data_IF_422169722093
#
_entry.id   IF_422169722093
#
_cell.length_a   1.000
_cell.length_b   1.000
_cell.length_c   1.000
_cell.angle_alpha   90.00
_cell.angle_beta   90.00
_cell.angle_gamma   90.00
#
_symmetry.space_group_name_H-M   'P 1'
#
loop_
_entity.id
_entity.type
_entity.pdbx_description
1 polymer ?
#
# COMPACT_ATOMS: atom_id res chain seq x y z
N UNK A 1 -32.19 -25.50 -36.29
CA UNK A 1 -31.87 -25.65 -37.89
C UNK A 1 -31.55 -23.89 -38.25
N UNK A 2 -30.07 -23.59 -38.79
CA UNK A 2 -30.27 -22.38 -39.29
C UNK A 2 -29.90 -21.36 -38.06
N UNK A 3 -28.49 -20.46 -38.29
CA UNK A 3 -27.21 -20.72 -38.89
C UNK A 3 -26.44 -19.89 -38.06
N UNK A 4 -25.22 -20.73 -37.93
CA UNK A 4 -24.01 -20.48 -38.29
C UNK A 4 -23.28 -18.52 -39.00
N UNK A 5 -22.84 -18.69 -37.98
CA UNK A 5 -21.31 -17.46 -38.24
C UNK A 5 -21.53 -15.83 -38.47
N UNK A 6 -20.63 -15.18 -37.68
CA UNK A 6 -19.88 -13.90 -38.05
C UNK A 6 -19.95 -13.46 -36.63
N UNK A 7 -18.69 -12.85 -36.03
CA UNK A 7 -17.26 -12.54 -36.71
C UNK A 7 -16.56 -12.21 -35.69
N UNK A 8 -15.41 -12.73 -35.58
CA UNK A 8 -14.41 -12.28 -34.64
C UNK A 8 -13.92 -10.75 -35.02
N UNK A 9 -13.96 -9.98 -34.29
CA UNK A 9 -13.25 -8.81 -34.04
C UNK A 9 -12.68 -8.17 -32.42
N UNK A 10 -11.78 -8.71 -32.48
CA UNK A 10 -11.10 -7.35 -31.64
C UNK A 10 -11.05 -7.22 -30.65
N UNK A 11 -10.49 -7.86 -29.47
CA UNK A 11 -9.95 -7.66 -28.64
C UNK A 11 -8.77 -7.06 -28.26
N UNK A 12 -8.34 -5.85 -28.35
CA UNK A 12 -6.73 -5.10 -28.49
C UNK A 12 -7.25 -3.95 -27.77
N UNK A 13 -6.79 -3.65 -26.60
CA UNK A 13 -6.97 -2.34 -26.37
C UNK A 13 -6.05 -2.70 -24.87
N UNK A 14 -5.59 -3.29 -24.27
CA UNK A 14 -4.77 -3.47 -23.11
C UNK A 14 -3.97 -2.58 -23.66
N UNK A 15 -4.00 -1.31 -22.93
CA UNK A 15 -3.41 -0.21 -22.41
C UNK A 15 -2.09 -0.54 -21.59
N UNK A 16 -0.89 -0.89 -21.56
CA UNK A 16 -0.05 -0.66 -20.30
C UNK A 16 -0.16 0.66 -19.97
N UNK A 17 -0.61 1.29 -19.13
CA UNK A 17 -1.09 2.02 -17.94
C UNK A 17 0.28 1.84 -16.97
N UNK A 18 1.55 2.41 -17.44
CA UNK A 18 2.64 2.94 -16.23
C UNK A 18 2.19 2.60 -14.89
N UNK A 19 1.66 2.38 -14.34
CA UNK A 19 1.12 2.15 -13.07
C UNK A 19 2.38 1.98 -11.84
N UNK A 20 2.95 2.85 -11.64
CA UNK A 20 3.93 3.29 -10.52
C UNK A 20 3.19 2.35 -9.77
N UNK A 21 4.14 1.62 -8.55
CA UNK A 21 3.20 0.29 -7.68
C UNK A 21 2.06 1.41 -6.41
N UNK A 22 1.45 0.89 -6.72
CA UNK A 22 0.48 1.25 -6.21
C UNK A 22 0.55 1.71 -4.71
N UNK A 23 0.69 2.74 -4.31
CA UNK A 23 1.03 2.57 -2.63
C UNK A 23 0.03 1.67 -2.21
N UNK A 24 0.71 0.79 -1.33
CA UNK A 24 -0.41 0.01 -0.23
C UNK A 24 -1.69 0.56 0.13
N UNK A 25 -2.54 0.08 -0.38
CA UNK A 25 -3.53 0.77 0.50
C UNK A 25 -3.95 -0.27 1.79
N UNK A 26 -4.20 0.23 2.95
CA UNK A 26 -4.05 0.20 4.31
C UNK A 26 -5.38 -0.05 5.03
N UNK A 27 -5.98 -0.75 5.99
CA UNK A 27 -7.01 -0.63 6.60
C UNK A 27 -6.90 -0.64 7.82
N UNK A 28 -7.56 0.18 8.70
CA UNK A 28 -7.97 -0.16 10.00
C UNK A 28 -9.74 -0.02 10.92
N UNK A 29 -10.16 -0.90 11.47
CA UNK A 29 -11.07 -1.10 11.82
C UNK A 29 -11.20 -1.00 13.07
N UNK A 30 -12.26 -0.12 14.00
CA UNK A 30 -12.24 0.08 14.95
C UNK A 30 -13.17 1.03 15.87
N UNK A 31 -13.40 1.60 17.27
CA UNK A 31 -14.52 1.97 17.13
C UNK A 31 -13.26 3.63 17.46
N UNK A 32 -14.06 4.70 16.96
CA UNK A 32 -13.76 6.44 16.76
C UNK A 32 -13.35 6.54 18.27
N UNK A 33 -12.16 7.17 18.53
CA UNK A 33 -11.79 7.56 19.84
C UNK A 33 -11.80 9.17 19.90
N UNK A 34 -11.27 9.75 18.43
CA UNK A 34 -11.13 11.28 18.86
C UNK A 34 -11.30 11.24 17.39
N UNK A 35 -12.34 12.57 17.12
CA UNK A 35 -12.22 13.24 15.68
C UNK A 35 -12.31 14.61 15.13
N UNK A 36 -11.02 15.12 14.19
CA UNK A 36 -11.60 16.90 13.91
C UNK A 36 -11.52 17.26 12.46
N UNK A 37 -11.09 18.50 11.96
CA UNK A 37 -11.64 18.24 11.01
C UNK A 37 -9.54 17.49 10.01
N UNK A 38 -8.46 17.62 10.91
CA UNK A 38 -7.80 17.12 9.91
C UNK A 38 -6.96 15.03 10.96
N UNK A 39 -7.70 14.69 11.97
CA UNK A 39 -7.71 13.21 11.67
C UNK A 39 -8.81 12.42 12.22
N UNK A 40 -9.05 11.39 12.26
CA UNK A 40 -9.64 10.85 12.99
C UNK A 40 -8.96 9.55 13.88
N UNK A 41 -9.26 9.88 14.98
CA UNK A 41 -8.31 8.80 16.15
C UNK A 41 -9.38 7.59 16.18
N UNK A 42 -8.79 5.81 15.71
CA UNK A 42 -9.52 4.84 16.37
C UNK A 42 -8.79 3.93 17.27
N UNK A 43 -9.14 3.04 18.05
CA UNK A 43 -8.98 1.95 18.67
C UNK A 43 -8.36 0.53 17.81
N UNK A 44 -7.45 0.20 17.53
CA UNK A 44 -7.40 -0.72 16.59
C UNK A 44 -7.70 -2.11 17.21
N UNK A 45 -8.32 -2.99 16.32
CA UNK A 45 -9.18 -4.37 17.34
C UNK A 45 -8.10 -4.85 17.14
N UNK A 46 -7.52 -5.38 16.31
CA UNK A 46 -6.43 -6.29 16.09
C UNK A 46 -4.93 -5.50 17.22
N UNK A 47 -4.98 -5.59 18.10
CA UNK A 47 -3.62 -5.22 18.37
C UNK A 47 -3.74 -4.58 20.32
N UNK A 48 -4.94 -5.24 20.96
CA UNK A 48 -5.62 -4.61 22.54
C UNK A 48 -4.54 -3.56 22.77
N UNK A 49 -5.75 -2.69 22.66
CA UNK A 49 -5.72 -0.66 23.02
C UNK A 49 -4.99 -0.21 22.67
N UNK A 50 -4.57 -0.46 21.01
CA UNK A 50 -3.36 0.45 20.08
C UNK A 50 -4.65 1.46 19.54
N UNK A 51 -3.73 2.83 19.97
CA UNK A 51 -4.49 4.39 19.14
C UNK A 51 -3.81 3.98 17.94
N UNK A 52 -4.65 4.09 16.73
CA UNK A 52 -4.02 4.77 15.76
C UNK A 52 -4.91 6.65 14.99
N UNK A 53 -3.77 7.22 14.66
CA UNK A 53 -4.46 8.20 14.29
C UNK A 53 -3.63 8.31 13.02
N UNK A 54 -4.94 8.76 11.94
CA UNK A 54 -5.01 8.68 10.39
C UNK A 54 -5.75 10.07 10.30
N UNK A 55 -4.28 10.64 9.29
CA UNK A 55 -4.64 11.97 9.24
C UNK A 55 -6.06 12.18 8.06
N UNK A 56 -6.98 12.75 7.53
CA UNK A 56 -7.99 13.21 7.11
C UNK A 56 -7.95 14.26 6.46
N UNK A 57 -8.35 15.14 5.20
CA UNK A 57 -8.81 16.06 5.12
C UNK A 57 -10.35 16.13 3.97
N UNK A 58 -10.33 17.38 3.29
CA UNK A 58 -11.48 18.12 2.69
C UNK A 58 -11.88 16.51 1.35
N UNK A 59 -10.74 16.31 1.08
CA UNK A 59 -10.89 15.25 0.10
C UNK A 59 -11.53 13.33 0.60
N UNK A 60 -11.13 13.84 1.68
CA UNK A 60 -11.60 12.16 2.41
C UNK A 60 -13.13 12.16 2.24
N UNK A 61 -13.28 11.02 1.57
CA UNK A 61 -14.67 10.54 1.27
C UNK A 61 -15.55 9.98 2.66
N UNK A 62 -16.48 10.46 3.08
CA UNK A 62 -17.24 9.80 4.02
C UNK A 62 -18.28 9.49 3.90
N UNK A 63 -18.97 7.83 4.25
CA UNK A 63 -20.00 7.78 3.64
C UNK A 63 -20.51 7.71 5.16
N UNK A 64 -21.55 8.64 5.16
CA UNK A 64 -22.43 9.08 6.07
C UNK A 64 -21.99 9.72 7.52
N UNK A 65 -22.43 10.50 8.43
CA UNK A 65 -22.23 10.50 9.65
C UNK A 65 -21.32 10.10 10.83
N UNK A 66 -20.53 10.36 11.16
CA UNK A 66 -19.49 9.99 11.71
C UNK A 66 -19.45 10.44 13.37
N UNK A 67 -19.49 9.30 14.53
CA UNK A 67 -19.17 10.00 15.84
C UNK A 67 -18.33 9.27 16.40
N UNK A 68 -17.95 9.77 17.52
CA UNK A 68 -17.26 9.03 18.42
C UNK A 68 -18.16 8.14 18.94
N UNK A 69 -17.05 6.55 18.83
CA UNK A 69 -17.72 5.45 19.50
C UNK A 69 -18.37 5.18 18.45
N UNK A 70 -18.56 5.23 17.58
CA UNK A 70 -18.81 4.60 16.10
C UNK A 70 -17.86 3.68 15.77
N UNK A 71 -17.96 2.36 15.40
CA UNK A 71 -17.37 1.54 14.75
C UNK A 71 -17.22 1.75 13.00
N UNK A 72 -16.23 2.03 12.52
CA UNK A 72 -15.88 2.29 11.39
C UNK A 72 -14.23 1.37 10.74
N UNK A 73 -14.56 1.35 9.58
CA UNK A 73 -13.20 1.03 8.68
C UNK A 73 -12.57 1.89 8.05
N UNK A 74 -11.13 2.34 8.24
CA UNK A 74 -10.67 3.65 7.71
C UNK A 74 -9.87 2.96 6.34
N UNK A 75 -10.09 3.69 5.23
CA UNK A 75 -9.00 2.69 3.84
C UNK A 75 -7.86 3.98 4.06
N UNK A 76 -6.60 3.78 3.95
CA UNK A 76 -5.64 4.82 4.12
C UNK A 76 -3.92 4.56 3.22
N UNK A 77 -3.52 5.34 2.94
CA UNK A 77 -2.30 5.02 2.03
C UNK A 77 -1.36 5.77 3.24
N UNK A 78 -0.26 5.13 3.43
CA UNK A 78 1.00 5.42 4.44
C UNK A 78 2.03 5.61 2.96
N UNK A 79 2.50 7.07 3.35
CA UNK A 79 2.99 8.12 2.34
C UNK A 79 4.25 8.73 3.24
N UNK A 80 5.70 8.82 2.90
CA UNK A 80 7.03 9.42 3.43
C UNK A 80 6.62 10.87 3.41
N UNK A 81 6.95 11.31 4.10
CA UNK A 81 6.68 13.18 4.17
C UNK A 81 8.18 13.26 4.02
N UNK A 82 8.97 13.09 4.41
CA UNK A 82 10.57 13.46 4.72
C UNK A 82 11.51 11.83 4.48
N UNK A 83 12.60 12.08 3.70
CA UNK A 83 13.44 10.74 4.00
C UNK A 83 14.96 11.70 4.46
N UNK A 84 15.21 11.34 5.48
CA UNK A 84 16.80 11.55 5.83
C UNK A 84 17.56 10.81 5.88
N UNK A 85 18.97 10.72 5.26
CA UNK A 85 19.86 9.53 4.85
C UNK A 85 20.52 9.59 6.29
N UNK A 86 20.87 9.16 7.25
CA UNK A 86 21.67 8.96 8.39
C UNK A 86 22.69 7.50 7.68
N UNK A 87 24.20 8.39 8.06
CA UNK A 87 25.20 7.14 7.13
C UNK A 87 25.82 6.20 8.40
N UNK A 88 25.39 5.35 8.58
CA UNK A 88 25.88 4.46 9.18
C UNK A 88 27.42 3.99 9.46
N UNK A 89 27.64 4.46 10.83
CA UNK A 89 29.43 4.18 11.43
C UNK A 89 29.73 3.62 10.42
N UNK A 90 30.66 3.56 9.81
CA UNK A 90 31.58 3.16 8.88
C UNK A 90 32.32 1.81 9.75
N UNK A 91 31.99 0.80 10.11
CA UNK A 91 32.95 -0.56 10.31
C UNK A 91 34.09 -0.87 9.80
N UNK A 92 35.26 0.00 9.87
CA UNK A 92 36.41 -0.80 9.38
C UNK A 92 36.51 -2.00 9.71
N UNK A 93 35.89 -3.21 9.07
CA UNK A 93 36.55 -4.41 8.58
C UNK A 93 37.08 -4.89 6.96
N UNK A 94 37.89 -4.48 6.83
CA UNK A 94 38.80 -5.57 6.10
C UNK A 94 38.26 -6.21 4.55
N UNK A 95 38.94 -5.16 3.39
CA UNK A 95 39.47 -6.11 2.32
C UNK A 95 40.22 -7.19 2.56
N UNK A 96 39.47 -8.87 1.40
CA UNK A 96 40.15 -9.83 1.43
C UNK A 96 39.59 -10.34 0.04
N UNK A 97 40.11 -10.33 -1.14
CA UNK A 97 39.99 -10.61 -2.60
C UNK A 97 39.53 -12.16 -2.81
N UNK A 98 38.40 -12.52 -3.32
CA UNK A 98 38.89 -13.81 -3.96
C UNK A 98 38.68 -15.44 -3.90
N UNK A 99 37.33 -15.79 -4.23
CA UNK A 99 37.08 -17.09 -4.62
C UNK A 99 36.01 -16.85 -6.13
N UNK A 100 37.01 -16.52 -7.25
CA UNK A 100 36.72 -17.35 -8.53
C UNK A 100 36.34 -19.09 -8.40
N UNK A 101 35.18 -19.10 -8.77
CA UNK A 101 34.82 -20.66 -10.11
C UNK A 101 33.34 -20.44 -10.17
N UNK A 102 33.33 -21.07 -11.42
CA UNK A 102 32.17 -20.99 -12.22
C UNK A 102 31.05 -22.18 -11.75
N UNK A 103 30.19 -21.89 -12.77
CA UNK A 103 29.11 -23.43 -13.62
C UNK A 103 27.96 -23.49 -13.22
N UNK A 104 27.30 -24.06 -13.67
CA UNK A 104 27.10 -23.94 -15.33
C UNK A 104 25.24 -23.90 -15.82
N UNK A 105 25.80 -23.74 -17.08
CA UNK A 105 24.28 -23.36 -18.23
C UNK A 105 23.54 -24.43 -17.89
N UNK A 106 21.83 -24.34 -18.41
CA UNK A 106 21.60 -25.36 -19.86
C UNK A 106 19.65 -24.82 -19.94
N UNK A 107 19.63 -24.78 -20.97
CA UNK A 107 18.37 -24.57 -21.67
C UNK A 107 17.29 -24.64 -21.29
N UNK A 108 16.19 -23.70 -21.94
CA UNK A 108 15.96 -24.01 -23.57
C UNK A 108 15.25 -22.99 -24.08
#
# INVERSE_FOLDING_TARGET
MKAFSLAIAAILALSPGLFASPAKTYQVTGPILEMNDTMIAVEKEQGKNERWEIARDASTKANGAMKVGDKVTITYTMTATEVEVKPAKADKAAKAEGRTSPSPATKK
#
